data_IF_046952654963
#
_entry.id   IF_046952654963
#
_cell.length_a   1.000
_cell.length_b   1.000
_cell.length_c   1.000
_cell.angle_alpha   90.00
_cell.angle_beta   90.00
_cell.angle_gamma   90.00
#
_symmetry.space_group_name_H-M   'P 1'
#
loop_
_entity.id
_entity.type
_entity.pdbx_description
1 polymer ?
#
# COMPACT_ATOMS: atom_id res chain seq x y z
N UNK A 1 -13.98 35.62 20.02
CA UNK A 1 -13.63 34.59 19.69
C UNK A 1 -12.23 34.29 20.84
N UNK A 2 -12.27 33.29 21.87
CA UNK A 2 -11.39 32.91 22.33
C UNK A 2 -10.10 32.07 21.83
N UNK A 3 -9.24 32.81 21.67
CA UNK A 3 -8.08 32.78 21.73
C UNK A 3 -7.63 31.50 21.94
N UNK A 4 -7.41 30.22 21.95
CA UNK A 4 -7.33 28.35 22.00
C UNK A 4 -5.28 28.62 21.94
N UNK A 5 -4.77 28.48 23.09
CA UNK A 5 -3.44 28.59 23.56
C UNK A 5 -2.52 27.44 23.14
N UNK A 6 -2.46 27.50 21.47
CA UNK A 6 -1.87 26.51 20.32
C UNK A 6 -0.39 26.70 20.94
N UNK A 7 0.22 27.18 21.50
CA UNK A 7 1.88 27.18 21.30
C UNK A 7 2.29 26.77 23.14
N UNK A 8 1.05 27.39 23.92
CA UNK A 8 1.14 26.89 25.55
C UNK A 8 0.86 24.90 25.63
N UNK A 9 -0.14 24.63 24.69
CA UNK A 9 -0.35 23.69 24.49
C UNK A 9 0.36 22.19 23.60
N UNK A 10 1.33 23.12 22.80
CA UNK A 10 2.31 22.22 21.93
C UNK A 10 3.61 22.00 23.09
N UNK A 11 3.94 23.28 23.71
CA UNK A 11 5.22 23.24 24.66
C UNK A 11 4.67 22.45 25.77
N UNK A 12 3.75 22.51 26.57
CA UNK A 12 3.30 21.15 27.01
C UNK A 12 3.36 19.45 26.87
N UNK A 13 2.95 19.72 25.80
CA UNK A 13 3.17 18.15 24.72
C UNK A 13 4.34 17.98 24.47
N UNK A 14 5.16 18.92 24.60
CA UNK A 14 6.78 18.34 23.74
C UNK A 14 7.58 18.55 25.25
N UNK A 15 7.06 18.93 26.60
CA UNK A 15 7.04 18.54 27.65
C UNK A 15 8.01 16.44 28.08
N UNK A 16 9.18 16.98 29.02
CA UNK A 16 9.01 15.44 29.75
C UNK A 16 7.46 14.67 29.28
N UNK A 17 7.30 13.61 28.59
CA UNK A 17 6.41 12.50 28.93
C UNK A 17 5.88 11.66 30.11
N UNK A 18 7.28 11.43 30.82
CA UNK A 18 7.47 10.58 31.92
C UNK A 18 6.84 11.74 33.35
N UNK A 19 6.66 12.91 33.30
CA UNK A 19 6.16 13.81 34.54
C UNK A 19 4.98 14.03 34.01
N UNK A 20 4.38 13.98 32.61
CA UNK A 20 2.73 14.21 32.82
C UNK A 20 1.90 13.66 33.51
N UNK A 21 0.83 14.38 33.91
CA UNK A 21 -0.07 13.73 34.09
C UNK A 21 -1.26 13.11 33.06
N UNK A 22 -1.62 12.02 32.81
CA UNK A 22 -2.62 11.38 31.89
C UNK A 22 -3.78 12.14 31.29
N UNK A 23 -4.41 12.32 32.46
CA UNK A 23 -5.72 13.38 32.63
C UNK A 23 -5.86 14.66 31.64
N UNK A 24 -4.34 15.78 32.52
CA UNK A 24 -4.15 16.38 31.72
C UNK A 24 -3.31 16.52 30.37
N UNK A 25 -2.70 15.24 29.78
CA UNK A 25 -2.64 15.53 28.51
C UNK A 25 -3.66 14.86 27.30
N UNK A 26 -4.60 14.53 28.51
CA UNK A 26 -5.98 14.32 27.35
C UNK A 26 -6.68 15.12 26.85
N UNK A 27 -6.60 16.01 28.31
CA UNK A 27 -7.20 17.38 27.78
C UNK A 27 -6.69 18.77 27.25
N UNK A 28 -5.19 18.31 27.27
CA UNK A 28 -4.27 19.39 26.42
C UNK A 28 -4.28 18.54 25.20
N UNK A 29 -4.30 17.58 24.78
CA UNK A 29 -4.75 17.11 23.37
C UNK A 29 -6.59 17.62 22.71
N UNK A 30 -7.51 17.28 23.68
CA UNK A 30 -8.66 17.70 23.28
C UNK A 30 -8.62 19.07 22.44
N UNK A 31 -7.78 19.92 23.59
CA UNK A 31 -7.73 21.65 23.29
C UNK A 31 -7.22 21.98 22.08
N UNK A 32 -5.58 21.30 22.13
CA UNK A 32 -5.37 21.32 21.32
C UNK A 32 -5.96 20.98 19.67
N UNK A 33 -6.49 19.91 19.48
CA UNK A 33 -7.55 19.50 18.06
C UNK A 33 -8.54 20.67 18.01
N UNK A 34 -8.97 21.72 19.22
CA UNK A 34 -9.38 22.41 19.08
C UNK A 34 -9.15 23.47 17.99
N UNK A 35 -7.66 23.33 19.11
CA UNK A 35 -7.03 25.29 18.61
C UNK A 35 -6.58 24.99 17.20
N UNK A 36 -6.14 23.68 16.83
CA UNK A 36 -5.31 23.24 15.20
C UNK A 36 -6.56 23.51 14.23
N UNK A 37 -8.15 23.10 14.50
CA UNK A 37 -9.00 23.44 13.67
C UNK A 37 -9.27 24.95 13.58
N UNK A 38 -8.94 25.91 14.26
CA UNK A 38 -8.93 26.91 14.55
C UNK A 38 -8.07 28.42 13.60
N UNK A 39 -7.08 27.21 13.48
CA UNK A 39 -5.65 28.12 12.89
C UNK A 39 -6.63 28.37 11.47
N UNK A 40 -5.75 29.53 11.03
CA UNK A 40 -5.61 30.42 9.84
C UNK A 40 -4.41 29.74 8.88
N UNK A 41 -4.28 30.21 7.79
CA UNK A 41 -3.69 29.44 6.93
C UNK A 41 -2.22 29.23 7.35
N UNK A 42 -1.78 30.98 7.05
CA UNK A 42 -0.20 30.69 7.44
C UNK A 42 0.35 30.33 9.07
N UNK A 43 -0.62 30.53 10.01
CA UNK A 43 -0.26 29.49 11.39
C UNK A 43 -0.25 28.29 11.49
N UNK A 44 -1.14 27.56 10.03
CA UNK A 44 -0.96 26.20 10.09
C UNK A 44 0.41 25.73 9.77
N UNK A 45 1.30 26.62 9.05
CA UNK A 45 2.07 26.01 8.34
C UNK A 45 3.12 26.33 9.58
N UNK A 46 3.30 27.36 10.30
CA UNK A 46 3.95 27.88 11.35
C UNK A 46 3.77 26.45 12.77
N UNK A 47 2.73 25.55 12.83
CA UNK A 47 2.46 24.71 13.42
C UNK A 47 3.27 23.43 13.35
N UNK A 48 3.64 23.03 11.79
CA UNK A 48 4.15 22.00 11.55
C UNK A 48 5.16 21.51 12.06
N UNK A 49 6.28 22.33 12.30
CA UNK A 49 7.71 21.90 13.26
C UNK A 49 7.14 21.85 14.43
N UNK A 50 6.10 22.63 15.09
CA UNK A 50 5.69 22.38 16.55
C UNK A 50 5.44 20.93 16.99
N UNK A 51 4.29 20.65 16.18
CA UNK A 51 3.75 19.35 16.15
C UNK A 51 4.62 18.14 16.01
N UNK A 52 5.70 18.37 15.64
CA UNK A 52 7.04 17.43 15.23
C UNK A 52 7.40 17.30 16.36
N UNK A 53 7.80 18.61 16.89
CA UNK A 53 8.41 18.20 18.40
C UNK A 53 7.58 18.08 19.24
N UNK A 54 6.46 17.96 19.67
CA UNK A 54 5.28 17.32 19.75
C UNK A 54 5.27 15.49 19.76
N UNK A 55 5.27 15.67 18.63
CA UNK A 55 5.21 13.90 18.18
C UNK A 55 6.81 13.50 18.77
N UNK A 56 7.90 14.32 18.52
CA UNK A 56 9.39 13.42 19.01
C UNK A 56 8.52 12.89 20.22
N UNK A 57 8.83 13.83 21.68
CA UNK A 57 8.36 13.80 22.74
C UNK A 57 7.36 12.43 23.04
N UNK A 58 6.21 11.84 22.40
CA UNK A 58 5.53 11.25 22.60
C UNK A 58 5.63 9.57 22.07
N UNK A 59 7.00 9.62 21.31
CA UNK A 59 6.63 8.62 20.50
C UNK A 59 6.59 7.29 21.02
N UNK A 60 6.94 6.75 22.75
CA UNK A 60 6.45 6.01 23.55
C UNK A 60 5.05 5.59 23.08
N UNK A 61 4.01 6.69 23.35
CA UNK A 61 2.81 6.32 23.03
C UNK A 61 2.00 6.53 21.59
N UNK A 62 1.64 5.15 21.54
CA UNK A 62 1.10 5.50 19.86
C UNK A 62 0.00 6.26 20.06
N UNK A 63 -0.92 5.84 20.93
CA UNK A 63 -2.53 6.76 20.88
C UNK A 63 -2.27 8.41 20.91
N UNK A 64 -1.06 8.78 21.41
CA UNK A 64 -0.66 10.47 21.10
C UNK A 64 -0.31 10.57 19.86
N UNK A 65 0.80 9.86 19.80
CA UNK A 65 1.44 9.79 17.83
C UNK A 65 0.57 9.93 16.99
N UNK A 66 -0.63 8.78 17.31
CA UNK A 66 -1.81 8.86 15.93
C UNK A 66 -2.43 10.18 16.03
N UNK A 67 -2.69 10.75 17.49
CA UNK A 67 -3.64 11.75 17.27
C UNK A 67 -2.70 13.14 16.72
N UNK A 68 -1.69 13.30 17.67
CA UNK A 68 -0.48 14.54 17.12
C UNK A 68 -0.37 14.40 15.33
N UNK A 69 -0.20 13.38 14.64
CA UNK A 69 0.03 13.34 13.27
C UNK A 69 -0.94 13.37 12.50
N UNK A 70 -2.43 13.47 12.86
CA UNK A 70 -3.50 14.01 12.48
C UNK A 70 -3.89 15.52 12.03
N UNK A 71 -3.18 16.17 13.03
CA UNK A 71 -3.33 17.57 13.05
C UNK A 71 -2.09 18.23 12.43
N UNK A 72 -1.48 17.46 11.77
CA UNK A 72 -0.38 18.07 10.75
C UNK A 72 -1.01 17.90 9.42
N UNK A 73 -2.03 17.67 9.08
CA UNK A 73 -2.73 17.68 7.64
C UNK A 73 -3.06 18.91 7.22
N UNK A 74 -3.74 19.94 7.68
CA UNK A 74 -4.09 21.23 7.65
C UNK A 74 -2.82 22.29 6.88
N UNK A 75 -1.77 21.98 7.87
CA UNK A 75 -0.52 22.36 7.35
C UNK A 75 0.33 21.55 6.30
N UNK A 76 0.10 20.31 5.54
CA UNK A 76 0.60 19.66 4.51
C UNK A 76 -0.04 20.41 3.22
N UNK A 77 -1.34 20.13 3.09
CA UNK A 77 -2.76 20.68 2.81
C UNK A 77 -2.07 22.15 2.07
N UNK A 78 -1.72 23.00 3.27
CA UNK A 78 -1.02 24.46 3.09
C UNK A 78 -0.22 24.87 1.72
N UNK A 79 1.30 23.87 2.21
CA UNK A 79 2.37 23.86 1.75
C UNK A 79 2.51 23.09 0.57
N UNK A 80 1.71 22.23 0.00
CA UNK A 80 1.20 21.92 -1.07
C UNK A 80 0.63 22.75 -1.85
N UNK A 81 0.41 23.96 -1.80
CA UNK A 81 -0.13 24.79 -2.86
C UNK A 81 0.87 25.96 -2.54
N UNK A 82 2.14 25.78 -2.14
CA UNK A 82 3.53 27.10 -2.31
C UNK A 82 4.60 26.24 -2.68
N UNK A 83 4.91 27.20 -3.53
CA UNK A 83 6.57 26.71 -3.27
C UNK A 83 7.64 26.64 -2.37
N UNK A 84 8.03 25.24 -2.58
CA UNK A 84 8.88 24.55 -2.02
C UNK A 84 10.14 25.65 -0.95
N UNK A 85 10.44 26.79 -1.75
CA UNK A 85 11.20 27.71 -1.19
C UNK A 85 10.40 28.75 -0.26
N UNK A 86 8.82 28.50 0.43
CA UNK A 86 8.24 28.60 1.48
C UNK A 86 7.77 28.14 2.18
N UNK A 87 8.31 26.76 2.51
CA UNK A 87 8.00 25.57 3.36
C UNK A 87 8.81 25.80 4.62
N UNK A 88 8.19 26.07 5.88
CA UNK A 88 9.08 25.76 7.21
C UNK A 88 9.69 24.97 6.64
N UNK A 89 11.11 25.36 8.05
CA UNK A 89 12.16 24.32 8.45
C UNK A 89 11.80 22.66 9.04
N UNK A 90 11.78 21.55 8.09
CA UNK A 90 11.11 20.42 7.82
C UNK A 90 12.18 19.48 8.59
N UNK A 91 13.45 20.45 9.79
CA UNK A 91 14.51 19.50 9.69
C UNK A 91 14.32 18.06 10.90
N UNK A 92 13.26 17.58 11.20
CA UNK A 92 12.08 16.80 11.95
C UNK A 92 11.93 15.85 10.67
N UNK A 93 11.93 15.84 9.82
CA UNK A 93 12.37 14.68 9.33
C UNK A 93 13.07 14.28 8.75
N UNK A 94 14.28 14.40 8.92
CA UNK A 94 15.55 13.71 8.95
C UNK A 94 15.43 12.76 9.91
N UNK A 95 14.93 13.38 10.81
CA UNK A 95 14.73 12.05 12.17
C UNK A 95 13.53 10.89 11.31
N UNK A 96 14.50 9.56 11.03
CA UNK A 96 14.20 7.97 10.92
C UNK A 96 12.55 7.79 11.32
N UNK A 97 12.60 8.08 12.71
CA UNK A 97 11.23 7.82 13.63
C UNK A 97 10.47 8.70 12.91
N UNK A 98 10.35 10.11 13.16
CA UNK A 98 9.33 11.12 12.43
C UNK A 98 9.31 10.58 11.29
N UNK A 99 9.99 10.42 10.14
CA UNK A 99 9.61 10.15 8.95
C UNK A 99 8.51 8.98 8.62
N UNK A 100 9.53 8.11 9.80
CA UNK A 100 8.30 6.62 9.30
C UNK A 100 6.94 7.01 9.81
N UNK A 101 6.72 7.87 10.70
CA UNK A 101 5.12 7.92 11.60
C UNK A 101 4.46 8.65 10.69
N UNK A 102 4.65 10.07 9.62
CA UNK A 102 4.67 10.85 8.68
C UNK A 102 4.35 10.06 7.17
N UNK A 103 5.00 9.33 7.15
CA UNK A 103 5.01 8.68 5.89
C UNK A 103 4.12 7.36 5.99
N UNK A 104 3.70 6.64 7.13
CA UNK A 104 2.68 5.85 7.42
C UNK A 104 1.03 6.63 7.56
N UNK A 105 1.23 8.06 8.22
CA UNK A 105 0.00 8.62 7.69
C UNK A 105 -0.40 9.13 6.88
N UNK A 106 0.66 9.29 5.89
CA UNK A 106 0.80 9.85 4.16
C UNK A 106 0.26 8.71 3.46
N UNK A 107 0.19 7.39 3.83
CA UNK A 107 -0.08 5.80 3.55
C UNK A 107 -1.37 5.47 3.89
N UNK A 108 -1.88 5.34 4.89
CA UNK A 108 -3.13 5.60 5.76
C UNK A 108 -4.15 6.28 4.99
N UNK A 109 -3.83 7.82 4.95
CA UNK A 109 -4.65 8.60 4.08
C UNK A 109 -4.93 8.83 2.94
N UNK A 110 -3.94 8.33 1.83
CA UNK A 110 -3.93 7.77 0.46
C UNK A 110 -4.96 6.02 0.31
N UNK A 111 -5.01 5.87 1.58
CA UNK A 111 -5.51 4.31 0.99
C UNK A 111 -6.99 4.47 1.55
N UNK A 112 -7.11 5.47 2.29
CA UNK A 112 -8.40 5.82 2.55
C UNK A 112 -9.35 5.90 1.30
N UNK A 113 -10.37 5.24 1.86
CA UNK A 113 -11.38 4.97 0.64
C UNK A 113 -12.53 5.96 0.31
N UNK A 114 -12.94 6.39 -0.90
CA UNK A 114 -14.20 6.92 -1.29
C UNK A 114 -15.29 6.15 -0.51
N UNK A 115 -16.33 7.14 0.10
CA UNK A 115 -17.46 6.13 0.65
C UNK A 115 -18.81 6.78 -0.49
N UNK A 116 -19.15 5.37 -0.71
CA UNK A 116 -20.59 5.71 -1.79
C UNK A 116 -21.04 6.48 -0.78
N UNK A 117 -21.92 7.60 -1.08
CA UNK A 117 -22.50 8.46 -0.62
C UNK A 117 -21.85 9.11 0.81
N UNK A 118 -22.57 9.52 1.85
CA UNK A 118 -22.54 10.20 2.92
C UNK A 118 -21.25 9.64 3.47
N UNK A 119 -20.00 10.05 4.40
CA UNK A 119 -19.17 9.58 4.73
C UNK A 119 -19.99 9.10 6.38
N UNK A 120 -20.54 9.38 6.87
CA UNK A 120 -21.16 8.97 8.45
C UNK A 120 -21.72 7.85 8.50
N UNK A 121 -22.45 7.42 7.35
CA UNK A 121 -22.99 6.47 6.82
C UNK A 121 -22.09 5.32 6.28
N UNK A 122 -21.31 5.47 5.65
CA UNK A 122 -20.29 4.45 5.44
C UNK A 122 -19.00 4.00 7.32
N UNK A 123 -19.30 5.34 7.74
CA UNK A 123 -18.41 4.91 9.11
C UNK A 123 -19.87 3.84 10.42
N UNK A 124 -20.70 4.55 10.12
CA UNK A 124 -22.07 3.89 10.80
C UNK A 124 -21.98 2.01 10.09
N UNK A 125 -21.79 1.58 8.82
CA UNK A 125 -21.58 0.63 7.93
C UNK A 125 -20.41 -0.68 8.86
N UNK A 126 -19.43 0.27 8.63
CA UNK A 126 -17.84 -0.26 9.01
C UNK A 126 -17.79 -0.65 10.37
N UNK A 127 -18.59 -0.01 11.48
CA UNK A 127 -18.67 0.02 13.03
C UNK A 127 -19.92 -1.37 12.96
N UNK A 128 -20.64 -1.55 12.21
CA UNK A 128 -21.53 -2.49 11.80
C UNK A 128 -20.87 -3.92 11.61
N UNK A 129 -19.80 -3.70 10.99
CA UNK A 129 -19.30 -4.59 10.47
C UNK A 129 -19.92 -5.42 9.14
N UNK A 130 -20.86 -4.61 8.11
CA UNK A 130 -21.58 -4.57 7.35
C UNK A 130 -20.12 -4.52 5.86
N UNK A 131 -19.16 -3.85 6.14
CA UNK A 131 -17.93 -3.42 4.95
C UNK A 131 -16.92 -4.54 5.24
N UNK A 132 -16.75 -5.49 4.29
CA UNK A 132 -15.73 -6.19 4.12
C UNK A 132 -14.41 -5.72 3.36
N UNK A 133 -14.21 -5.00 2.75
CA UNK A 133 -12.84 -4.69 2.32
C UNK A 133 -12.76 -2.96 2.58
N UNK A 134 -11.38 -3.06 3.56
CA UNK A 134 -11.05 -1.51 3.59
C UNK A 134 -9.45 -1.92 3.25
N UNK A 135 -8.97 -1.75 1.47
CA UNK A 135 -7.55 -2.24 0.86
C UNK A 135 -7.13 -1.50 1.42
N UNK A 136 -5.69 -1.95 1.86
CA UNK A 136 -4.56 -1.68 3.01
C UNK A 136 -4.69 -0.88 3.96
N UNK A 137 -5.90 -0.78 4.51
CA UNK A 137 -5.93 0.33 6.16
C UNK A 137 -7.06 -0.77 6.63
N UNK A 138 -6.68 -0.67 8.37
CA UNK A 138 -7.35 -1.64 9.30
C UNK A 138 -8.40 -0.63 9.87
N UNK A 139 -9.17 -1.28 10.41
CA UNK A 139 -10.63 -0.59 10.27
C UNK A 139 -10.32 0.41 11.65
N UNK A 140 -9.59 0.28 12.63
CA UNK A 140 -9.56 1.20 13.86
C UNK A 140 -8.48 2.54 13.30
N UNK A 141 -7.65 2.28 12.29
CA UNK A 141 -6.74 3.47 11.64
C UNK A 141 -8.31 4.66 10.71
N UNK A 142 -8.67 3.32 9.90
CA UNK A 142 -10.24 3.93 9.13
C UNK A 142 -10.91 4.88 9.99
N UNK A 143 -11.57 4.76 11.15
CA UNK A 143 -12.36 5.21 11.56
C UNK A 143 -11.97 6.13 12.23
N UNK A 144 -10.35 6.63 12.93
CA UNK A 144 -10.10 7.26 13.53
C UNK A 144 -9.57 8.32 12.49
N UNK A 145 -9.45 7.66 11.13
CA UNK A 145 -9.25 8.63 10.29
C UNK A 145 -10.49 10.02 9.96
N UNK A 146 -11.37 8.87 9.59
CA UNK A 146 -12.80 9.29 9.41
C UNK A 146 -13.26 10.05 10.36
N UNK A 147 -13.22 9.48 11.61
CA UNK A 147 -13.80 10.70 12.62
C UNK A 147 -13.41 11.61 13.10
N UNK A 148 -12.15 11.43 13.20
CA UNK A 148 -10.93 12.57 13.76
C UNK A 148 -10.20 13.39 12.60
N UNK A 149 -10.42 13.45 11.34
CA UNK A 149 -9.73 14.13 10.35
C UNK A 149 -11.19 14.41 9.88
N UNK A 150 -11.84 14.07 8.89
CA UNK A 150 -12.83 14.19 7.76
C UNK A 150 -14.12 14.53 8.26
N UNK A 151 -14.45 14.28 9.33
CA UNK A 151 -15.88 14.89 10.12
C UNK A 151 -15.59 15.56 11.36
N UNK A 152 -14.36 15.84 11.91
CA UNK A 152 -14.05 16.70 12.78
C UNK A 152 -13.37 18.45 11.89
N UNK A 153 -13.40 18.08 10.41
CA UNK A 153 -12.89 19.48 9.91
C UNK A 153 -13.41 19.98 9.03
N UNK A 154 -13.37 20.37 7.86
CA UNK A 154 -13.95 20.99 6.56
C UNK A 154 -13.13 20.49 5.36
N UNK A 155 -12.18 20.07 5.81
CA UNK A 155 -11.44 19.00 4.66
C UNK A 155 -11.60 17.65 4.30
N UNK A 156 -11.84 17.88 2.56
CA UNK A 156 -11.95 17.03 1.85
C UNK A 156 -10.96 15.99 1.38
N UNK A 157 -11.49 14.80 0.98
CA UNK A 157 -10.29 13.70 1.22
C UNK A 157 -9.48 14.02 0.27
N UNK A 158 -10.17 14.10 -1.08
CA UNK A 158 -9.73 14.68 -2.11
C UNK A 158 -8.46 15.38 -2.45
N UNK A 159 -8.84 16.62 -1.54
CA UNK A 159 -7.86 17.83 -1.40
C UNK A 159 -6.65 17.50 -0.83
N UNK A 160 -7.06 16.48 0.45
CA UNK A 160 -6.10 16.44 1.16
C UNK A 160 -4.88 14.85 0.72
N UNK A 161 -5.11 14.53 -0.60
CA UNK A 161 -4.77 13.09 -0.93
C UNK A 161 -3.74 13.86 -1.77
N UNK A 162 -4.26 14.81 -2.89
CA UNK A 162 -3.81 15.68 -3.70
C UNK A 162 -2.78 16.14 -3.19
N UNK A 163 -2.66 16.65 -1.63
CA UNK A 163 -1.50 17.66 -1.40
C UNK A 163 -0.73 16.69 -0.47
N UNK A 164 -0.75 15.23 -0.17
CA UNK A 164 -0.16 14.81 0.27
C UNK A 164 0.73 14.12 -0.79
N UNK A 165 0.16 13.76 -2.13
CA UNK A 165 0.78 13.56 -3.65
C UNK A 165 2.38 14.75 -3.92
N UNK A 166 1.95 15.42 -3.55
CA UNK A 166 2.30 17.07 -3.99
C UNK A 166 3.72 17.52 -3.20
N UNK A 167 3.28 16.98 -1.84
CA UNK A 167 4.23 16.97 -0.87
C UNK A 167 5.53 15.74 -1.06
N UNK A 168 5.06 14.62 -0.94
CA UNK A 168 5.99 13.44 -1.30
C UNK A 168 6.90 13.73 -2.73
N UNK A 169 5.95 14.42 -4.12
CA UNK A 169 7.05 15.17 -4.70
C UNK A 169 7.84 16.12 -5.21
N UNK A 170 7.95 16.75 -4.19
CA UNK A 170 8.68 17.92 -3.50
C UNK A 170 10.43 17.61 -3.17
N UNK A 171 10.42 16.58 -3.51
CA UNK A 171 12.37 15.80 -3.57
C UNK A 171 12.24 15.83 -1.82
N UNK A 172 11.95 16.26 -0.91
CA UNK A 172 11.86 15.99 0.43
C UNK A 172 12.22 15.06 1.24
N UNK A 173 11.38 14.29 0.26
CA UNK A 173 11.15 12.29 0.68
C UNK A 173 12.49 11.43 -0.66
N UNK A 174 12.44 10.81 -0.31
CA UNK A 174 13.58 9.83 -1.14
C UNK A 174 12.49 8.75 -2.04
N UNK A 175 12.90 8.70 -2.88
CA UNK A 175 12.28 8.24 -4.21
C UNK A 175 11.66 6.90 -3.57
N UNK A 176 12.44 5.95 -3.08
CA UNK A 176 12.19 5.05 -2.56
C UNK A 176 10.90 4.73 -1.42
N UNK A 177 10.74 5.95 0.06
CA UNK A 177 9.94 5.94 0.17
C UNK A 177 8.35 6.58 -0.19
N UNK A 178 8.80 6.97 -1.77
CA UNK A 178 7.70 7.67 -2.24
C UNK A 178 6.73 6.89 -3.29
N UNK A 179 7.97 5.66 -3.75
CA UNK A 179 6.73 4.71 -4.83
C UNK A 179 5.90 3.95 -4.38
N UNK A 180 6.30 3.16 -3.47
CA UNK A 180 4.89 2.65 -2.88
C UNK A 180 3.63 3.22 -2.12
N UNK A 181 3.81 4.54 -1.85
CA UNK A 181 2.55 5.64 -1.86
C UNK A 181 2.27 6.07 -2.83
N UNK A 182 2.67 6.44 -3.83
CA UNK A 182 2.04 6.26 -5.41
C UNK A 182 1.46 6.21 -5.71
N UNK A 183 1.36 3.98 -5.58
CA UNK A 183 1.33 2.90 -6.56
C UNK A 183 -0.14 3.08 -5.52
N UNK A 184 -0.45 3.57 -4.53
CA UNK A 184 -1.91 3.72 -3.32
C UNK A 184 -2.66 4.57 -4.10
N UNK A 185 -2.23 6.40 -4.25
CA UNK A 185 -3.00 7.23 -4.92
C UNK A 185 -2.81 7.56 -6.04
N UNK A 186 -2.36 6.01 -7.38
CA UNK A 186 -2.74 5.56 -8.26
C UNK A 186 -3.60 4.45 -8.62
N UNK A 187 -3.66 3.97 -7.60
CA UNK A 187 -5.07 2.81 -7.43
C UNK A 187 -6.11 2.76 -6.45
N UNK A 188 -6.36 3.65 -5.90
CA UNK A 188 -7.46 4.42 -4.39
C UNK A 188 -7.83 5.69 -4.68
N UNK A 189 -7.10 6.49 -5.36
CA UNK A 189 -7.38 8.21 -6.28
C UNK A 189 -9.26 8.14 -6.64
N UNK A 190 -9.45 9.26 -6.40
CA UNK A 190 -10.27 9.91 -7.98
C UNK A 190 -9.63 10.47 -9.08
N UNK A 191 -10.23 10.11 -10.21
CA UNK A 191 -9.25 11.16 -11.33
C UNK A 191 -8.11 12.32 -10.67
N UNK A 192 -8.63 13.26 -10.11
CA UNK A 192 -7.43 14.23 -9.68
C UNK A 192 -6.38 13.68 -9.07
N UNK A 193 -6.94 12.79 -8.19
CA UNK A 193 -5.93 12.05 -7.29
C UNK A 193 -4.87 10.90 -8.07
N UNK A 194 -5.65 9.95 -9.06
CA UNK A 194 -4.99 9.39 -9.86
C UNK A 194 -4.02 10.14 -10.84
N UNK A 195 -4.30 11.04 -11.19
CA UNK A 195 -3.97 12.24 -12.26
C UNK A 195 -2.36 12.88 -11.93
N UNK A 196 -2.35 13.38 -10.94
CA UNK A 196 -1.49 13.77 -9.87
C UNK A 196 -0.10 12.93 -9.37
N UNK A 197 -1.18 11.60 -8.92
CA UNK A 197 -0.02 10.35 -8.07
C UNK A 197 0.53 9.75 -9.48
N UNK A 198 -0.04 9.94 -10.69
CA UNK A 198 0.72 9.37 -12.31
C UNK A 198 1.75 10.48 -12.35
N UNK A 199 1.46 11.50 -12.75
CA UNK A 199 2.52 12.52 -12.85
C UNK A 199 3.81 12.52 -12.04
N UNK A 200 3.49 12.05 -10.63
CA UNK A 200 4.47 12.43 -9.88
C UNK A 200 5.57 10.88 -10.35
N UNK A 201 4.86 9.96 -10.20
CA UNK A 201 5.33 8.35 -10.58
C UNK A 201 6.48 8.50 -11.59
N UNK A 202 5.87 9.30 -12.30
CA UNK A 202 6.64 9.49 -13.79
C UNK A 202 8.20 10.02 -13.82
N UNK A 203 8.47 10.83 -12.43
CA UNK A 203 9.65 11.21 -12.34
C UNK A 203 10.84 10.33 -11.06
N UNK A 204 10.08 9.34 -10.92
CA UNK A 204 10.96 8.14 -10.20
C UNK A 204 11.82 7.02 -11.15
N UNK A 205 12.87 7.20 -10.95
CA UNK A 205 13.56 6.02 -11.64
C UNK A 205 13.10 4.92 -10.78
N UNK A 206 11.62 4.07 -11.26
CA UNK A 206 11.41 2.83 -11.13
C UNK A 206 12.36 1.68 -11.48
N UNK A 207 13.40 1.86 -12.13
CA UNK A 207 14.45 0.52 -12.20
C UNK A 207 15.22 0.33 -11.22
N UNK A 208 15.53 1.70 -10.48
CA UNK A 208 16.78 1.56 -9.60
C UNK A 208 15.57 1.11 -8.21
N UNK A 209 14.48 1.98 -8.61
CA UNK A 209 13.78 1.79 -6.90
C UNK A 209 13.04 0.86 -6.87
N UNK A 210 12.91 -0.40 -7.74
CA UNK A 210 12.38 -1.70 -7.33
C UNK A 210 13.75 -2.72 -7.31
N UNK A 211 14.86 -2.01 -7.37
CA UNK A 211 16.42 -2.70 -6.70
C UNK A 211 16.59 -2.77 -5.09
N UNK A 212 15.97 -2.20 -4.17
CA UNK A 212 16.08 -1.76 -3.36
C UNK A 212 14.74 -2.70 -2.05
N UNK A 213 15.34 -3.52 -1.27
CA UNK A 213 14.46 -4.26 -0.23
C UNK A 213 13.25 -3.79 0.32
N UNK A 214 13.37 -2.22 0.94
CA UNK A 214 12.46 -1.52 1.68
C UNK A 214 11.29 -1.63 0.85
N UNK A 215 11.45 -1.35 -0.96
CA UNK A 215 10.65 -0.94 -1.57
C UNK A 215 9.83 -2.12 -1.98
N UNK A 216 10.59 -3.25 -2.13
CA UNK A 216 9.66 -4.58 -2.53
C UNK A 216 9.07 -5.34 -1.63
N UNK A 217 9.65 -5.10 -0.28
CA UNK A 217 9.01 -5.30 0.81
C UNK A 217 7.66 -4.82 1.00
N UNK A 218 7.64 -3.60 1.33
CA UNK A 218 6.45 -2.47 1.33
C UNK A 218 5.26 -2.59 0.07
N UNK A 219 5.88 -3.18 -0.96
CA UNK A 219 4.83 -3.45 -2.05
C UNK A 219 4.44 -4.96 -1.60
N UNK A 220 5.10 -5.82 -1.24
CA UNK A 220 4.42 -7.48 -0.76
C UNK A 220 3.70 -6.74 0.50
N UNK A 221 4.17 -6.58 1.26
CA UNK A 221 2.83 -5.71 2.68
C UNK A 221 1.63 -5.16 2.27
N UNK A 222 1.67 -4.42 0.72
CA UNK A 222 0.83 -3.48 0.59
C UNK A 222 -0.27 -4.42 -0.36
N UNK A 223 0.46 -5.70 -0.88
CA UNK A 223 -0.50 -6.34 -1.86
C UNK A 223 -0.78 -7.57 -0.94
N UNK A 224 -0.52 -7.76 0.14
CA UNK A 224 -0.61 -9.19 0.27
C UNK A 224 -1.81 -8.77 2.24
N UNK A 225 -1.60 -7.41 2.56
CA UNK A 225 -1.52 -7.38 3.38
C UNK A 225 -1.31 -7.97 4.94
N UNK A 226 -1.55 -7.65 6.25
CA UNK A 226 -0.87 -9.02 7.19
C UNK A 226 -2.37 -9.98 8.06
N UNK A 227 -2.17 -10.78 8.06
CA UNK A 227 -3.25 -11.81 8.65
C UNK A 227 -2.53 -12.64 9.61
N UNK A 228 -2.09 -12.25 10.53
CA UNK A 228 -1.65 -12.65 11.28
C UNK A 228 -2.53 -12.76 12.63
N UNK A 229 -2.86 -13.69 13.64
CA UNK A 229 -3.58 -13.99 14.31
C UNK A 229 -3.48 -13.53 15.49
N UNK A 230 -2.19 -13.31 15.36
CA UNK A 230 -1.37 -12.11 16.92
C UNK A 230 -2.07 -10.89 16.79
N UNK A 231 -2.45 -10.52 15.44
CA UNK A 231 -2.65 -9.06 15.40
C UNK A 231 -4.01 -8.76 15.74
N UNK A 232 -5.00 -7.87 16.68
CA UNK A 232 -6.13 -7.98 16.96
C UNK A 232 -6.95 -7.29 15.96
N UNK A 233 -8.36 -8.22 15.32
CA UNK A 233 -9.06 -8.20 13.79
C UNK A 233 -9.20 -6.83 13.38
N UNK A 234 -9.06 -5.72 14.15
CA UNK A 234 -9.65 -4.34 13.84
C UNK A 234 -8.32 -3.58 13.79
N UNK A 235 -7.19 -4.30 13.69
CA UNK A 235 -5.82 -3.53 13.87
C UNK A 235 -4.74 -4.40 12.03
N UNK A 236 -5.45 -5.52 11.69
CA UNK A 236 -5.22 -6.50 10.48
C UNK A 236 -5.39 -5.27 9.49
N UNK A 237 -4.10 -5.28 8.74
CA UNK A 237 -4.61 -4.74 7.31
C UNK A 237 -4.88 -5.74 6.45
N UNK A 238 -6.02 -5.48 5.56
CA UNK A 238 -6.66 -6.36 4.64
C UNK A 238 -5.99 -6.39 3.23
N UNK A 239 -6.15 -7.18 2.35
CA UNK A 239 -5.35 -7.37 1.23
C UNK A 239 -5.21 -6.10 0.08
N UNK A 240 -4.38 -5.65 -0.70
CA UNK A 240 -5.05 -5.06 -2.16
C UNK A 240 -6.09 -5.40 -2.59
N UNK A 241 -7.10 -4.00 -3.22
CA UNK A 241 -7.95 -4.33 -4.11
C UNK A 241 -7.35 -4.68 -5.28
N UNK A 242 -8.34 -5.15 -6.17
CA UNK A 242 -7.74 -5.46 -7.61
C UNK A 242 -7.05 -4.47 -8.50
N UNK A 243 -7.76 -3.15 -8.31
CA UNK A 243 -7.27 -1.93 -8.74
C UNK A 243 -5.96 -1.71 -8.32
N UNK A 244 -5.59 -1.92 -7.43
CA UNK A 244 -3.78 -1.50 -6.50
C UNK A 244 -3.30 -2.96 -6.60
N UNK A 245 -3.89 -4.26 -6.59
CA UNK A 245 -3.16 -5.00 -7.14
C UNK A 245 -2.53 -5.22 -8.67
N UNK A 246 -3.27 -4.86 -9.66
CA UNK A 246 -2.84 -4.10 -10.96
C UNK A 246 -1.57 -3.54 -10.95
N UNK A 247 -1.68 -2.62 -10.18
CA UNK A 247 -0.53 -1.43 -10.40
C UNK A 247 0.66 -1.67 -9.49
N UNK A 248 0.45 -2.75 -8.22
CA UNK A 248 1.83 -3.21 -7.63
C UNK A 248 2.54 -4.42 -8.79
N UNK A 249 1.42 -5.12 -9.10
CA UNK A 249 2.60 -6.46 -9.92
C UNK A 249 3.16 -6.10 -11.17
N UNK A 250 3.04 -5.17 -11.88
CA UNK A 250 4.07 -4.46 -12.95
C UNK A 250 5.27 -4.27 -12.16
N UNK A 251 5.16 -3.49 -11.40
CA UNK A 251 6.30 -3.54 -10.41
C UNK A 251 7.19 -4.08 -10.01
N UNK A 252 6.69 -5.43 -9.42
CA UNK A 252 7.20 -6.61 -8.96
C UNK A 252 7.62 -7.56 -10.42
N UNK A 253 7.32 -7.33 -11.31
CA UNK A 253 7.60 -8.06 -12.58
C UNK A 253 9.24 -7.48 -12.95
N UNK A 254 9.32 -6.43 -12.56
CA UNK A 254 9.91 -5.56 -12.68
C UNK A 254 12.00 -5.26 -12.28
N UNK A 255 11.33 -6.16 -10.69
CA UNK A 255 12.14 -6.49 -9.80
C UNK A 255 13.24 -7.86 -10.01
N UNK A 256 14.06 -8.18 -9.57
CA UNK A 256 14.70 -9.30 -10.18
C UNK A 256 14.81 -9.89 -8.32
N UNK A 257 14.62 -8.94 -7.43
CA UNK A 257 14.75 -9.10 -6.07
C UNK A 257 13.36 -9.96 -5.60
N UNK A 258 12.47 -8.75 -5.66
CA UNK A 258 10.69 -9.72 -5.86
C UNK A 258 10.81 -10.99 -6.46
N UNK A 259 11.13 -11.53 -7.79
CA UNK A 259 11.47 -13.06 -7.86
C UNK A 259 12.13 -13.91 -6.80
N UNK A 260 13.10 -13.25 -5.81
CA UNK A 260 13.57 -14.16 -5.14
C UNK A 260 13.22 -13.51 -3.88
N UNK A 261 12.44 -13.26 -3.41
CA UNK A 261 11.91 -12.95 -1.98
C UNK A 261 10.86 -13.64 -1.72
N UNK A 262 11.52 -15.23 -0.75
CA UNK A 262 10.03 -16.37 -0.71
C UNK A 262 10.12 -16.25 0.74
N UNK A 263 8.74 -16.59 1.11
CA UNK A 263 7.76 -16.98 0.68
C UNK A 263 6.83 -16.25 0.11
N UNK A 264 7.10 -14.92 -0.35
CA UNK A 264 6.09 -14.19 -0.44
C UNK A 264 5.39 -13.57 -1.85
N UNK A 265 6.59 -13.71 -2.41
CA UNK A 265 6.67 -14.28 -4.02
C UNK A 265 6.04 -15.10 -4.64
N UNK A 266 5.52 -16.25 -4.22
CA UNK A 266 4.98 -17.44 -4.27
C UNK A 266 3.31 -17.05 -3.97
N UNK A 267 3.21 -16.36 -2.79
CA UNK A 267 1.68 -15.82 -2.33
C UNK A 267 1.14 -15.38 -3.25
N UNK A 268 2.16 -14.16 -3.60
CA UNK A 268 1.80 -12.87 -4.73
C UNK A 268 1.18 -13.70 -5.66
N UNK A 269 1.93 -14.53 -6.46
CA UNK A 269 1.71 -15.02 -7.32
C UNK A 269 0.34 -15.52 -7.75
N UNK A 270 0.13 -16.72 -6.77
CA UNK A 270 -0.88 -17.50 -6.30
C UNK A 270 -2.07 -16.78 -6.27
N UNK A 271 -1.89 -15.64 -5.20
CA UNK A 271 -3.09 -14.80 -5.15
C UNK A 271 -3.10 -14.36 -6.28
N UNK A 272 -2.88 -13.86 -7.19
CA UNK A 272 -3.31 -13.03 -8.52
C UNK A 272 -3.79 -14.13 -9.17
N UNK A 273 -3.63 -15.80 -9.59
CA UNK A 273 -3.38 -16.19 -10.56
C UNK A 273 -4.57 -17.08 -10.14
N UNK A 274 -5.19 -17.32 -8.66
CA UNK A 274 -6.20 -18.30 -8.27
C UNK A 274 -7.39 -17.15 -7.47
N UNK A 275 -6.82 -16.11 -6.94
CA UNK A 275 -7.86 -15.53 -6.03
C UNK A 275 -8.58 -16.24 -4.99
N UNK A 276 -9.69 -15.27 -4.61
CA UNK A 276 -10.74 -16.05 -3.63
C UNK A 276 -11.74 -16.64 -4.64
N UNK A 277 -12.67 -17.61 -3.35
CA UNK A 277 -13.34 -18.36 -4.00
C UNK A 277 -14.52 -17.87 -4.84
N UNK A 278 -14.64 -16.65 -4.45
CA UNK A 278 -15.71 -16.05 -5.05
C UNK A 278 -16.14 -14.94 -5.54
N UNK A 279 -15.41 -14.87 -6.68
CA UNK A 279 -15.44 -13.94 -7.62
C UNK A 279 -14.20 -14.58 -9.15
N UNK A 280 -14.77 -14.98 -10.37
CA UNK A 280 -13.92 -15.31 -10.97
C UNK A 280 -12.88 -13.76 -11.17
N UNK A 281 -11.34 -14.15 -11.16
CA UNK A 281 -10.13 -13.27 -11.48
C UNK A 281 -10.07 -12.41 -12.88
N UNK A 282 -10.15 -11.07 -12.67
CA UNK A 282 -9.73 -10.51 -13.98
C UNK A 282 -9.21 -11.07 -14.74
N UNK A 283 -9.18 -11.23 -16.21
CA UNK A 283 -8.26 -11.49 -17.26
C UNK A 283 -6.77 -10.94 -17.14
N UNK A 284 -6.77 -9.67 -16.43
CA UNK A 284 -5.24 -8.58 -17.00
C UNK A 284 -4.74 -8.90 -15.82
N UNK A 285 -5.33 -9.24 -14.51
CA UNK A 285 -4.31 -9.34 -13.25
C UNK A 285 -3.87 -10.86 -13.13
N UNK A 286 -4.73 -11.53 -13.24
CA UNK A 286 -4.42 -13.42 -13.74
C UNK A 286 -3.13 -13.45 -14.99
N UNK A 287 -3.15 -12.19 -15.86
CA UNK A 287 -1.73 -12.48 -17.04
C UNK A 287 -0.75 -11.97 -16.17
N UNK A 288 -0.87 -10.85 -15.38
CA UNK A 288 0.13 -9.98 -14.88
C UNK A 288 0.77 -11.21 -13.56
N UNK A 289 0.00 -12.22 -13.17
CA UNK A 289 0.19 -12.96 -11.96
C UNK A 289 1.01 -14.13 -12.49
N UNK A 290 0.52 -14.42 -14.22
CA UNK A 290 1.47 -15.52 -14.67
C UNK A 290 2.85 -15.02 -15.25
N UNK A 291 2.48 -13.77 -15.67
CA UNK A 291 3.94 -13.49 -16.36
C UNK A 291 5.34 -13.00 -14.78
N UNK A 292 4.56 -12.62 -14.10
CA UNK A 292 5.21 -12.88 -12.24
C UNK A 292 5.69 -14.23 -11.92
N UNK A 293 4.76 -15.04 -12.27
CA UNK A 293 5.11 -16.80 -12.05
C UNK A 293 6.25 -17.11 -12.91
N UNK A 294 6.14 -16.88 -14.05
CA UNK A 294 6.91 -16.84 -14.99
C UNK A 294 8.45 -16.00 -15.13
N UNK A 295 8.44 -15.49 -14.31
CA UNK A 295 9.68 -14.77 -14.00
C UNK A 295 10.74 -15.02 -12.58
N UNK A 296 9.59 -15.51 -11.78
CA UNK A 296 9.87 -16.67 -10.84
C UNK A 296 10.73 -17.92 -10.90
N UNK A 297 9.57 -18.48 -12.34
CA UNK A 297 10.23 -20.17 -12.44
C UNK A 297 11.45 -19.74 -13.30
N UNK A 298 12.01 -18.66 -14.14
CA UNK A 298 13.37 -18.39 -14.62
C UNK A 298 14.29 -17.91 -13.74
N UNK A 299 14.08 -17.47 -12.76
CA UNK A 299 14.90 -16.73 -11.80
C UNK A 299 15.38 -18.06 -10.39
N UNK A 300 14.65 -18.63 -10.27
CA UNK A 300 14.76 -19.02 -8.94
C UNK A 300 15.96 -20.39 -8.57
N UNK A 301 16.19 -20.13 -7.51
CA UNK A 301 17.87 -20.98 -6.94
C UNK A 301 17.17 -22.42 -7.04
N UNK A 302 18.35 -23.24 -7.31
CA UNK A 302 19.13 -24.32 -7.43
C UNK A 302 17.54 -25.32 -6.78
N UNK A 303 17.53 -25.13 -5.77
CA UNK A 303 16.82 -25.60 -4.68
C UNK A 303 15.28 -25.26 -4.55
N UNK A 304 14.71 -24.28 -5.42
CA UNK A 304 13.31 -23.92 -5.32
C UNK A 304 12.44 -24.94 -5.82
N UNK A 305 12.79 -25.28 -7.07
CA UNK A 305 11.92 -25.98 -7.53
C UNK A 305 11.46 -27.60 -7.58
N UNK A 306 12.95 -28.14 -6.90
CA UNK A 306 12.63 -29.52 -5.87
C UNK A 306 11.19 -29.45 -5.19
N UNK A 307 11.38 -28.42 -4.33
CA UNK A 307 10.35 -28.30 -3.48
C UNK A 307 9.44 -27.12 -3.63
N UNK A 308 9.01 -26.66 -4.57
CA UNK A 308 8.09 -26.20 -4.97
C UNK A 308 7.61 -26.38 -6.17
N UNK A 309 7.95 -26.68 -6.87
CA UNK A 309 7.93 -27.23 -8.63
C UNK A 309 6.75 -28.47 -8.33
N UNK A 310 6.55 -29.44 -7.66
CA UNK A 310 5.38 -30.25 -7.55
C UNK A 310 3.87 -28.95 -6.78
N UNK A 311 3.95 -28.13 -6.20
CA UNK A 311 2.50 -27.54 -5.94
C UNK A 311 2.65 -26.50 -6.85
N UNK A 312 3.49 -26.03 -7.85
CA UNK A 312 3.19 -25.04 -8.89
C UNK A 312 2.74 -25.67 -10.09
N UNK A 313 3.52 -26.67 -10.79
CA UNK A 313 3.14 -27.64 -11.52
C UNK A 313 1.42 -28.35 -11.49
N UNK A 314 1.20 -28.58 -10.15
CA UNK A 314 -0.32 -29.35 -10.03
C UNK A 314 -1.25 -28.14 -10.11
N UNK A 315 -0.61 -26.88 -9.85
CA UNK A 315 -1.83 -25.38 -9.91
C UNK A 315 -1.49 -24.91 -11.86
N UNK A 316 -0.45 -25.14 -12.32
CA UNK A 316 -0.42 -24.95 -13.60
C UNK A 316 -1.59 -26.15 -14.41
N UNK A 317 -1.52 -27.21 -14.15
CA UNK A 317 -2.10 -27.86 -14.50
C UNK A 317 -4.13 -27.36 -14.65
N UNK A 318 -4.21 -27.48 -13.36
CA UNK A 318 -5.78 -26.61 -12.82
C UNK A 318 -5.90 -25.64 -13.59
N UNK A 319 -5.14 -24.98 -13.87
CA UNK A 319 -5.30 -23.26 -14.13
C UNK A 319 -5.15 -23.42 -15.75
N UNK A 320 -4.55 -24.01 -16.74
CA UNK A 320 -5.02 -24.56 -18.29
C UNK A 320 -6.06 -25.52 -18.70
N UNK A 321 -6.31 -26.11 -17.64
CA UNK A 321 -7.90 -26.73 -17.93
C UNK A 321 -9.00 -25.72 -17.77
N UNK A 322 -8.70 -25.04 -16.70
CA UNK A 322 -10.17 -24.40 -16.77
C UNK A 322 -10.24 -22.64 -17.23
N UNK A 323 -8.99 -22.34 -17.63
CA UNK A 323 -8.76 -21.14 -18.20
C UNK A 323 -9.10 -20.53 -19.23
N UNK A 324 -10.09 -19.60 -19.66
CA UNK A 324 -10.79 -19.38 -21.05
C UNK A 324 -9.60 -18.34 -21.78
N UNK A 325 -8.77 -17.75 -21.05
CA UNK A 325 -7.70 -16.84 -21.54
C UNK A 325 -6.78 -17.65 -21.88
N UNK A 326 -6.91 -17.10 -23.02
CA UNK A 326 -5.59 -18.12 -24.22
C UNK A 326 -4.04 -17.31 -23.36
N UNK A 327 -4.16 -16.04 -23.87
CA UNK A 327 -2.37 -15.58 -23.24
C UNK A 327 -2.11 -16.11 -22.13
N UNK A 328 -2.92 -16.06 -20.77
CA UNK A 328 -2.89 -16.90 -19.25
C UNK A 328 -2.47 -18.28 -20.14
N UNK A 329 -3.12 -19.09 -20.61
CA UNK A 329 -2.39 -19.93 -20.90
C UNK A 329 -1.37 -20.61 -21.42
N UNK A 330 -0.80 -19.72 -21.91
CA UNK A 330 0.65 -19.69 -22.84
C UNK A 330 1.51 -19.45 -22.06
N UNK A 331 1.33 -18.52 -21.45
CA UNK A 331 2.48 -18.56 -20.51
C UNK A 331 2.27 -19.44 -18.92
N UNK A 332 1.00 -20.49 -18.92
CA UNK A 332 1.54 -21.52 -17.89
C UNK A 332 2.13 -22.48 -18.59
N UNK A 333 1.66 -22.87 -19.61
CA UNK A 333 2.31 -23.90 -20.58
C UNK A 333 3.99 -24.17 -20.72
N UNK A 334 4.77 -22.46 -21.05
CA UNK A 334 6.18 -22.35 -21.11
C UNK A 334 6.38 -21.98 -19.39
N UNK A 335 5.54 -22.26 -18.09
CA UNK A 335 6.27 -22.58 -16.78
C UNK A 335 6.39 -23.86 -16.81
N UNK A 336 5.17 -24.49 -17.39
CA UNK A 336 5.00 -25.97 -17.14
C UNK A 336 6.56 -26.73 -18.04
N UNK A 337 6.57 -25.93 -19.56
CA UNK A 337 8.23 -26.30 -20.46
C UNK A 337 9.71 -26.40 -19.06
N UNK A 338 9.37 -24.82 -18.93
CA UNK A 338 10.57 -24.73 -17.77
C UNK A 338 10.75 -25.74 -16.62
N UNK A 339 9.58 -25.66 -15.52
CA UNK A 339 9.77 -26.55 -14.75
C UNK A 339 9.78 -27.91 -15.36
N UNK A 340 9.37 -28.80 -15.99
CA UNK A 340 9.70 -30.37 -16.80
C UNK A 340 10.77 -30.09 -16.79
N UNK A 341 11.68 -29.01 -17.63
CA UNK A 341 12.86 -29.46 -17.55
C UNK A 341 13.78 -29.03 -16.67
N UNK A 342 13.86 -28.91 -15.57
CA UNK A 342 14.97 -28.52 -14.40
C UNK A 342 14.12 -29.61 -13.08
N UNK A 343 13.08 -30.08 -13.55
CA UNK A 343 12.50 -31.37 -12.51
C UNK A 343 11.75 -32.62 -13.60
N UNK A 344 12.55 -33.25 -13.79
CA UNK A 344 12.09 -33.93 -15.34
C UNK A 344 10.93 -35.09 -14.89
N UNK A 345 11.06 -35.51 -13.23
CA UNK A 345 10.47 -36.76 -12.98
C UNK A 345 9.26 -36.06 -12.57
N UNK A 346 8.68 -34.72 -12.72
CA UNK A 346 7.01 -34.32 -12.57
C UNK A 346 6.37 -34.88 -13.99
N UNK A 347 7.19 -35.24 -15.51
CA UNK A 347 6.56 -35.14 -16.35
C UNK A 347 6.76 -36.57 -17.07
N UNK A 348 8.03 -37.36 -16.49
CA UNK A 348 8.46 -38.37 -17.02
C UNK A 348 7.59 -39.71 -16.82
N UNK A 349 6.54 -39.92 -16.13
CA UNK A 349 5.69 -40.32 -15.63
C UNK A 349 4.32 -40.45 -15.99
N UNK A 350 4.03 -39.08 -16.65
CA UNK A 350 2.21 -38.83 -16.80
C UNK A 350 2.16 -38.83 -18.62
N UNK A 351 2.21 -39.66 -18.85
CA UNK A 351 1.94 -39.94 -20.54
C UNK A 351 0.68 -39.02 -20.70
N UNK A 352 -0.22 -38.89 -20.41
CA UNK A 352 -1.96 -38.39 -20.73
C UNK A 352 -1.34 -36.79 -20.62
N UNK A 353 -0.44 -36.00 -19.45
CA UNK A 353 -0.26 -34.52 -19.97
C UNK A 353 0.98 -34.32 -21.15
N UNK A 354 1.70 -35.51 -21.62
CA UNK A 354 2.39 -35.41 -22.63
C UNK A 354 1.39 -35.29 -23.92
N UNK A 355 0.07 -36.33 -23.91
CA UNK A 355 -0.76 -36.14 -24.96
C UNK A 355 -1.71 -35.12 -24.91
N UNK A 356 -2.09 -34.46 -23.46
CA UNK A 356 -3.07 -33.26 -23.46
C UNK A 356 -2.12 -32.06 -24.26
N UNK A 357 -0.88 -31.75 -24.05
CA UNK A 357 -0.10 -30.83 -24.22
C UNK A 357 -0.04 -30.91 -25.64
N UNK A 358 0.69 -31.75 -26.19
CA UNK A 358 0.69 -32.04 -27.92
C UNK A 358 -1.03 -32.12 -28.31
N UNK A 359 -1.60 -32.17 -28.33
CA UNK A 359 -3.04 -31.91 -28.56
C UNK A 359 -3.49 -30.54 -28.58
N UNK A 360 -3.05 -29.54 -27.49
CA UNK A 360 -3.34 -28.42 -27.22
C UNK A 360 -2.49 -27.64 -28.23
N UNK A 361 -1.67 -28.03 -28.81
CA UNK A 361 -0.74 -27.35 -30.51
C UNK A 361 -1.41 -26.90 -31.16
N UNK A 362 -2.04 -27.67 -31.50
CA UNK A 362 -3.39 -27.43 -32.99
C UNK A 362 -4.11 -26.63 -32.77
N UNK A 363 -4.97 -27.07 -31.40
CA UNK A 363 -5.57 -26.11 -31.29
C UNK A 363 -5.29 -24.37 -30.79
N UNK A 364 -6.41 -23.39 -30.93
CA UNK A 364 -5.99 -22.04 -31.22
C UNK A 364 -5.73 -21.49 -29.66
N UNK A 365 -5.13 -22.40 -29.13
CA UNK A 365 -5.27 -21.77 -27.10
C UNK A 365 -3.34 -21.47 -27.11
N UNK A 366 -3.10 -21.76 -27.81
CA UNK A 366 -1.33 -21.11 -28.19
C UNK A 366 -1.10 -19.74 -29.23
N UNK A 367 -0.88 -19.21 -28.85
CA UNK A 367 -0.29 -17.88 -30.07
C UNK A 367 1.03 -18.42 -30.69
N UNK A 368 1.15 -18.07 -31.73
CA UNK A 368 2.46 -18.56 -32.09
C UNK A 368 3.47 -18.04 -31.39
N UNK A 369 4.05 -19.13 -31.48
CA UNK A 369 5.58 -18.75 -30.27
C UNK A 369 6.57 -18.48 -31.32
N UNK A 370 6.92 -17.37 -31.12
CA UNK A 370 7.14 -16.18 -32.01
C UNK A 370 9.09 -16.82 -31.56
N UNK A 371 9.97 -17.69 -32.20
CA UNK A 371 11.31 -18.05 -32.03
C UNK A 371 12.51 -16.75 -32.01
#
# INVERSE_FOLDING_TARGET
DIALPFDDLVAYLSSDSSQRNIIATNFAMVYLKMAVNRLNEDDRIRALPLLFNALRANMADKNLVDQIVLLTIGGWMRISQLNTEKWPNLKELIDTPIRAHILQFFTDVLAFPYPLGKLEAHVAAVEARQVNNLSCISVNTYLRIAKDLFMSTSFSITAAKVAIVKVLSSGYFNDMDVLPLLTIGVANGCDEVEFVAESAMRKIDIGEAVKERQVVDKLYSLYLGNASKEIPRDEQLPCASVQLKLRILPLLIRSNLAATTFPLNIKVAFDGLFGGVSMPQPQKLQQLAAEFLLLLVRNCPSNFLPTFGPIIFSSLRKLINNCEYTNVVAIAYQCFGLIGRNVPKLITKDMALLQETFDAIPSSRLPRLSY
#
